data_IF_862879135072
#
_entry.id   IF_862879135072
#
_cell.length_a   1.000
_cell.length_b   1.000
_cell.length_c   1.000
_cell.angle_alpha   90.00
_cell.angle_beta   90.00
_cell.angle_gamma   90.00
#
_symmetry.space_group_name_H-M   'P 1'
#
loop_
_entity.id
_entity.type
_entity.pdbx_description
1 polymer ?
#
# COMPACT_ATOMS: atom_id res chain seq x y z
N UNK A 1 -2.41 28.22 15.58
CA UNK A 1 -3.63 27.32 15.08
C UNK A 1 -3.68 25.49 15.69
N UNK A 2 -4.62 25.63 16.22
CA UNK A 2 -4.75 24.19 17.11
C UNK A 2 -4.58 22.78 16.32
N UNK A 3 -3.59 22.08 16.54
CA UNK A 3 -3.81 20.69 15.61
C UNK A 3 -5.02 20.05 15.80
N UNK A 4 -5.71 19.47 14.84
CA UNK A 4 -6.95 18.62 15.48
C UNK A 4 -5.99 17.36 16.09
N UNK A 5 -6.72 16.92 17.59
CA UNK A 5 -6.48 15.42 17.70
C UNK A 5 -6.07 14.58 16.97
N UNK A 6 -4.91 13.70 16.97
CA UNK A 6 -4.86 12.75 15.47
C UNK A 6 -6.41 11.74 16.37
N UNK A 7 -7.17 11.36 14.54
CA UNK A 7 -8.46 10.37 14.93
C UNK A 7 -7.70 8.89 15.95
N UNK A 8 -8.80 8.63 16.37
CA UNK A 8 -8.53 7.30 17.24
C UNK A 8 -9.32 5.81 16.76
N UNK A 9 -8.75 5.19 16.42
CA UNK A 9 -9.90 3.65 15.76
C UNK A 9 -9.83 3.18 17.88
N UNK A 10 -10.57 2.74 17.39
CA UNK A 10 -10.86 1.66 18.46
C UNK A 10 -11.23 0.13 18.19
N UNK A 11 -10.40 -0.68 18.46
CA UNK A 11 -10.32 -2.21 18.03
C UNK A 11 -11.13 -2.77 19.19
N UNK A 12 -11.90 -4.24 18.60
CA UNK A 12 -12.50 -5.19 19.48
C UNK A 12 -11.02 -6.31 19.16
N UNK A 13 -10.61 -6.60 20.02
CA UNK A 13 -9.78 -7.79 20.64
C UNK A 13 -10.26 -8.63 21.32
N UNK A 14 -9.89 -10.27 20.54
CA UNK A 14 -10.62 -11.36 21.30
C UNK A 14 -9.42 -12.10 21.24
N UNK A 15 -8.57 -12.54 22.67
CA UNK A 15 -8.00 -13.68 22.77
C UNK A 15 -8.29 -15.09 22.65
N UNK A 16 -7.16 -16.04 22.24
CA UNK A 16 -7.82 -17.13 21.78
C UNK A 16 -8.05 -18.08 23.36
N UNK A 17 -8.94 -18.40 23.45
CA UNK A 17 -9.97 -19.63 24.80
C UNK A 17 -10.89 -18.10 25.18
N UNK A 18 -10.63 -16.45 25.36
CA UNK A 18 -12.00 -15.62 25.61
C UNK A 18 -13.36 -15.76 25.21
N UNK A 19 -14.58 -15.44 25.59
CA UNK A 19 -15.65 -15.07 25.04
C UNK A 19 -16.18 -13.97 25.14
N UNK A 20 -15.29 -12.92 25.80
CA UNK A 20 -15.68 -11.20 25.75
C UNK A 20 -14.70 -10.99 25.20
N UNK A 21 -15.00 -9.28 24.71
CA UNK A 21 -14.02 -8.78 23.86
C UNK A 21 -13.31 -7.25 24.30
N UNK A 22 -12.19 -7.24 24.36
CA UNK A 22 -11.43 -6.03 24.85
C UNK A 22 -11.64 -4.83 23.69
N UNK A 23 -11.69 -3.56 24.24
CA UNK A 23 -12.04 -2.48 23.25
C UNK A 23 -10.52 -2.28 23.47
N UNK A 24 -9.46 -1.76 22.52
CA UNK A 24 -8.36 -0.96 22.80
C UNK A 24 -8.26 -0.23 21.84
N UNK A 25 -7.84 0.92 22.51
CA UNK A 25 -7.65 2.48 21.79
C UNK A 25 -6.37 2.29 20.93
N UNK A 26 -6.66 2.71 19.72
CA UNK A 26 -5.14 3.01 19.34
C UNK A 26 -4.97 3.83 18.35
N UNK A 27 -3.59 4.83 18.54
CA UNK A 27 -3.68 5.79 17.63
C UNK A 27 -3.74 5.44 16.13
N UNK A 28 -4.57 6.36 15.59
CA UNK A 28 -4.27 6.57 13.71
C UNK A 28 -3.18 5.85 13.45
N UNK A 29 -2.47 6.50 13.61
CA UNK A 29 -0.70 5.98 13.19
C UNK A 29 -0.27 4.73 13.31
N UNK A 30 -0.70 4.00 14.09
CA UNK A 30 -0.53 3.11 14.64
C UNK A 30 -1.25 1.32 13.80
N UNK A 31 -2.53 2.31 13.55
CA UNK A 31 -4.17 1.38 12.83
C UNK A 31 -3.62 1.49 11.34
N UNK A 32 -2.96 2.72 11.02
CA UNK A 32 -2.48 3.00 9.43
C UNK A 32 -1.45 2.39 9.02
N UNK A 33 -0.29 1.74 10.08
CA UNK A 33 1.00 1.37 10.09
C UNK A 33 0.43 -0.23 9.41
N UNK A 34 -0.10 -0.57 10.28
CA UNK A 34 -0.66 -2.09 10.35
C UNK A 34 -1.58 -2.44 9.06
N UNK A 35 -2.10 -1.30 8.42
CA UNK A 35 -3.33 -1.44 7.44
C UNK A 35 -2.52 -2.56 6.01
N UNK A 36 -2.94 -3.45 5.72
CA UNK A 36 -2.55 -4.69 4.68
C UNK A 36 -3.12 -3.62 3.19
N UNK A 37 -2.75 -2.93 2.03
CA UNK A 37 -3.50 -2.72 1.30
C UNK A 37 -3.49 -3.68 0.27
N UNK A 38 -4.85 -3.71 -0.28
CA UNK A 38 -4.88 -4.96 -1.10
C UNK A 38 -4.91 -4.23 -2.57
N UNK A 39 -4.60 -4.55 -3.51
CA UNK A 39 -5.01 -4.60 -4.72
C UNK A 39 -6.71 -4.78 -5.65
N UNK A 40 -6.61 -4.44 -7.03
CA UNK A 40 -7.58 -4.97 -7.44
C UNK A 40 -7.95 -6.36 -7.95
N UNK A 41 -9.12 -7.42 -7.73
CA UNK A 41 -8.91 -8.75 -7.74
C UNK A 41 -8.00 -9.06 -9.61
N UNK A 42 -6.99 -10.07 -9.63
CA UNK A 42 -6.54 -10.19 -10.62
C UNK A 42 -6.81 -10.15 -12.03
N UNK A 43 -8.39 -10.45 -11.97
CA UNK A 43 -8.91 -10.70 -13.69
C UNK A 43 -9.48 -9.07 -13.24
N UNK A 44 -9.15 -8.64 -12.62
CA UNK A 44 -9.58 -6.59 -13.41
C UNK A 44 -8.49 -5.95 -13.61
N UNK A 45 -7.59 -6.07 -13.57
CA UNK A 45 -6.36 -5.41 -14.06
C UNK A 45 -5.40 -6.21 -14.84
N UNK A 46 -4.62 -5.33 -15.68
CA UNK A 46 -3.15 -6.03 -16.85
C UNK A 46 -2.25 -5.36 -16.54
N UNK A 47 -0.88 -5.61 -16.58
CA UNK A 47 0.51 -5.44 -16.49
C UNK A 47 1.33 -5.63 -17.91
N UNK A 48 1.53 -4.42 -18.29
CA UNK A 48 2.29 -4.61 -19.32
C UNK A 48 3.82 -3.63 -19.40
N UNK A 49 4.74 -4.55 -19.51
CA UNK A 49 6.03 -3.77 -19.65
C UNK A 49 6.26 -2.70 -20.94
N UNK A 50 6.02 -1.25 -20.70
CA UNK A 50 6.83 -0.10 -21.75
C UNK A 50 8.44 -1.02 -22.44
N UNK A 51 8.23 -1.63 -22.76
CA UNK A 51 9.67 -1.44 -23.78
C UNK A 51 9.98 -0.63 -24.95
N UNK A 52 10.14 0.38 -24.67
CA UNK A 52 10.58 1.88 -25.85
C UNK A 52 12.36 2.20 -25.64
N UNK A 53 12.32 2.26 -26.83
CA UNK A 53 13.86 2.34 -27.23
C UNK A 53 14.48 4.02 -26.50
N UNK A 54 13.28 4.54 -26.55
CA UNK A 54 13.16 6.43 -26.43
C UNK A 54 13.18 6.57 -25.01
N UNK A 55 12.33 5.97 -24.24
CA UNK A 55 11.99 6.10 -22.55
C UNK A 55 13.96 6.02 -22.08
N UNK A 56 13.49 7.47 -21.35
CA UNK A 56 14.15 8.01 -20.59
C UNK A 56 14.63 6.43 -19.25
N UNK A 57 13.72 5.84 -18.80
CA UNK A 57 13.59 4.55 -17.91
C UNK A 57 12.50 3.49 -18.52
N UNK A 58 12.78 2.11 -18.35
CA UNK A 58 11.80 1.11 -18.22
C UNK A 58 10.33 1.58 -17.45
N UNK A 59 9.35 1.95 -18.30
CA UNK A 59 7.90 1.93 -17.45
C UNK A 59 7.36 0.61 -17.88
N UNK A 60 5.89 0.71 -16.80
CA UNK A 60 4.98 -0.54 -17.21
C UNK A 60 3.23 0.65 -17.06
N UNK A 61 2.91 0.16 -18.17
CA UNK A 61 1.32 0.27 -18.39
C UNK A 61 0.37 -0.51 -17.22
N UNK A 62 -0.16 0.02 -16.13
CA UNK A 62 -1.16 -0.79 -15.21
C UNK A 62 -2.53 -0.44 -15.76
N UNK A 63 -3.19 -1.23 -16.74
CA UNK A 63 -4.68 -1.44 -16.55
C UNK A 63 -5.66 -1.91 -16.01
N UNK A 64 -6.85 -1.39 -15.75
CA UNK A 64 -8.19 -1.36 -14.96
C UNK A 64 -8.91 -1.82 -16.36
N UNK A 65 -8.98 -3.09 -16.51
CA UNK A 65 -10.10 -3.94 -17.38
C UNK A 65 -11.49 -3.39 -17.23
N UNK A 66 -12.29 -2.95 -15.88
CA UNK A 66 -13.84 -2.52 -15.92
C UNK A 66 -13.94 -1.01 -16.80
N UNK A 67 -12.71 -0.65 -16.50
CA UNK A 67 -12.96 1.22 -16.64
C UNK A 67 -12.04 1.80 -17.73
N UNK A 68 -11.48 0.73 -18.41
CA UNK A 68 -10.31 0.92 -19.79
C UNK A 68 -9.58 1.72 -19.16
N UNK A 69 -9.65 2.49 -18.16
CA UNK A 69 -8.52 3.30 -17.90
C UNK A 69 -7.37 2.96 -17.58
N UNK A 70 -6.06 3.52 -18.17
CA UNK A 70 -4.54 3.19 -17.51
C UNK A 70 -3.47 3.72 -16.92
N UNK A 71 -2.71 3.77 -15.98
CA UNK A 71 -1.96 4.55 -15.80
C UNK A 71 -0.01 4.40 -15.75
N UNK A 72 0.63 4.92 -16.48
CA UNK A 72 2.39 4.96 -16.34
C UNK A 72 2.82 4.73 -15.01
N UNK A 73 2.96 3.50 -14.65
CA UNK A 73 4.18 3.22 -13.23
C UNK A 73 5.90 3.33 -13.60
N UNK A 74 6.38 3.65 -13.15
CA UNK A 74 7.80 3.53 -12.53
C UNK A 74 7.85 2.35 -11.56
N UNK A 75 9.49 1.97 -12.39
CA UNK A 75 9.89 0.52 -11.07
C UNK A 75 9.67 0.94 -9.71
N UNK A 76 9.93 1.97 -9.27
CA UNK A 76 9.79 2.18 -8.15
C UNK A 76 8.10 1.68 -7.53
N UNK A 77 6.90 2.66 -8.50
CA UNK A 77 5.58 2.70 -8.13
C UNK A 77 4.38 0.80 -8.40
N UNK A 78 5.34 0.28 -9.59
CA UNK A 78 5.45 -0.79 -9.99
C UNK A 78 5.91 -2.22 -9.03
N UNK A 79 7.02 -2.04 -7.93
CA UNK A 79 7.25 -2.51 -6.88
C UNK A 79 6.27 -2.73 -5.91
N UNK A 80 5.98 -1.20 -5.46
CA UNK A 80 4.88 -0.74 -4.29
C UNK A 80 3.74 -1.42 -4.77
N UNK A 81 2.97 -1.60 -5.86
CA UNK A 81 1.97 -2.25 -6.47
C UNK A 81 1.67 -3.86 -6.27
N UNK A 82 3.14 -4.54 -6.55
CA UNK A 82 2.99 -5.44 -6.32
C UNK A 82 3.18 -6.40 -4.72
N UNK A 83 3.44 -5.21 -3.93
CA UNK A 83 3.67 -5.70 -2.32
C UNK A 83 1.62 -5.48 -1.58
N UNK A 84 1.07 -4.70 -2.28
CA UNK A 84 -0.33 -4.45 -2.07
C UNK A 84 -1.07 -5.92 -2.28
N UNK A 85 -0.72 -7.30 -1.66
CA UNK A 85 -1.18 -8.19 -1.75
C UNK A 85 -2.31 -8.64 -0.69
N UNK A 86 -2.52 -7.64 0.40
CA UNK A 86 -3.58 -7.65 1.49
C UNK A 86 -3.06 -8.43 2.44
N UNK A 87 -1.70 -9.22 2.36
CA UNK A 87 -1.03 -10.15 3.38
C UNK A 87 0.34 -9.04 4.17
N UNK A 88 0.75 -7.88 3.33
CA UNK A 88 2.04 -7.48 3.31
C UNK A 88 1.22 -5.66 4.23
N UNK A 89 1.92 -5.22 5.74
CA UNK A 89 1.56 -4.19 6.06
C UNK A 89 2.43 -3.02 5.79
N UNK A 90 1.25 -2.16 5.15
CA UNK A 90 2.32 -0.82 5.18
C UNK A 90 3.60 -0.03 5.36
N UNK A 91 3.53 -0.61 6.80
CA UNK A 91 5.58 -0.47 7.35
C UNK A 91 6.21 -1.85 6.84
N UNK A 92 5.84 -2.78 6.61
CA UNK A 92 6.30 -4.09 6.03
C UNK A 92 6.92 -3.21 4.46
N UNK A 93 6.30 -2.43 3.75
CA UNK A 93 6.15 -2.34 2.25
C UNK A 93 7.14 -1.52 2.58
N UNK A 94 6.99 -0.57 3.35
CA UNK A 94 8.38 0.63 3.55
C UNK A 94 9.39 0.11 4.09
N UNK A 95 9.31 -0.66 4.57
CA UNK A 95 10.63 -1.30 5.03
C UNK A 95 11.40 -2.00 3.58
N UNK A 96 10.98 -2.68 2.74
CA UNK A 96 11.33 -3.32 1.49
C UNK A 96 11.47 -2.61 0.69
N UNK A 97 10.52 -1.34 0.26
CA UNK A 97 11.19 -0.37 -0.72
C UNK A 97 12.76 0.56 -0.18
N UNK A 98 12.50 1.09 1.04
CA UNK A 98 13.95 1.12 1.31
C UNK A 98 15.28 0.47 1.65
N UNK A 99 15.08 -0.67 1.22
CA UNK A 99 15.83 -2.01 1.45
C UNK A 99 16.09 -2.22 0.02
N UNK A 100 15.43 -1.73 -1.25
CA UNK A 100 15.42 -2.35 -2.51
C UNK A 100 16.14 -0.75 -3.15
N UNK A 101 15.61 0.56 -2.60
CA UNK A 101 15.78 1.64 -3.24
C UNK A 101 16.81 2.52 -2.36
N UNK A 102 16.82 2.49 -1.13
CA UNK A 102 17.71 3.05 -0.46
C UNK A 102 17.35 3.87 0.70
N UNK A 103 16.67 5.01 -0.30
CA UNK A 103 15.96 5.93 0.80
C UNK A 103 14.21 6.52 0.33
N UNK A 104 13.18 6.86 0.88
CA UNK A 104 12.30 7.47 1.17
C UNK A 104 12.61 8.85 0.22
N UNK A 105 12.71 8.93 -0.98
CA UNK A 105 12.49 10.55 -1.39
C UNK A 105 11.40 10.54 -1.97
N UNK A 106 10.27 11.91 -0.63
CA UNK A 106 9.26 11.72 -1.05
C UNK A 106 9.76 13.64 -0.82
N UNK A 107 9.91 14.05 -1.44
CA UNK A 107 9.58 15.63 -1.51
C UNK A 107 7.54 15.61 -1.05
N UNK A 108 7.47 16.02 0.17
CA UNK A 108 6.39 16.39 0.70
C UNK A 108 6.31 17.75 0.47
#
# INVERSE_FOLDING_TARGET
MQRPAPAKFELLVRGDGDEDFELRQVPSVIGYLNSRPRRLDQESYEISELRSRLAVAPGFILKNKTTDRFLLLSAQERFLWDQMDGSTSLQEIATAYVLKYGEFDFEI
#
